data_IF_680749790660
#
_entry.id   IF_680749790660
#
_cell.length_a   1.000
_cell.length_b   1.000
_cell.length_c   1.000
_cell.angle_alpha   90.00
_cell.angle_beta   90.00
_cell.angle_gamma   90.00
#
_symmetry.space_group_name_H-M   'P 1'
#
loop_
_entity.id
_entity.type
_entity.pdbx_description
1 polymer ?
#
# COMPACT_ATOMS: atom_id res chain seq x y z
N UNK A 1 -14.81 -6.69 -17.25
CA UNK A 1 -16.31 -5.25 -17.30
C UNK A 1 -15.43 -3.99 -18.14
N UNK A 2 -16.33 -3.66 -19.26
CA UNK A 2 -15.93 -2.50 -19.62
C UNK A 2 -15.99 -0.96 -18.52
N UNK A 3 -14.87 -0.43 -18.44
CA UNK A 3 -15.17 0.64 -17.13
C UNK A 3 -15.30 1.47 -17.66
N UNK A 4 -16.39 1.92 -17.74
CA UNK A 4 -16.99 4.01 -18.54
C UNK A 4 -15.89 4.68 -17.31
N UNK A 5 -15.12 5.49 -18.27
CA UNK A 5 -14.51 6.38 -17.79
C UNK A 5 -14.80 7.72 -17.44
N UNK A 6 -16.15 7.71 -18.29
CA UNK A 6 -16.99 9.01 -17.83
C UNK A 6 -17.58 9.13 -16.88
N UNK A 7 -18.47 7.92 -16.64
CA UNK A 7 -19.35 7.87 -15.45
C UNK A 7 -18.46 8.12 -14.26
N UNK A 8 -17.28 6.96 -14.32
CA UNK A 8 -16.61 6.99 -13.18
C UNK A 8 -15.87 8.14 -13.03
N UNK A 9 -15.26 9.45 -13.54
CA UNK A 9 -14.89 10.90 -13.42
C UNK A 9 -15.88 11.55 -12.22
N UNK A 10 -17.95 11.59 -13.16
CA UNK A 10 -18.64 11.42 -12.31
C UNK A 10 -18.49 11.10 -10.89
N UNK A 11 -18.20 10.12 -10.29
CA UNK A 11 -18.35 9.60 -9.18
C UNK A 11 -17.20 10.67 -8.07
N UNK A 12 -16.59 11.56 -8.32
CA UNK A 12 -15.44 12.34 -8.09
C UNK A 12 -16.06 14.22 -7.98
N UNK A 13 -16.92 14.52 -7.10
CA UNK A 13 -17.17 15.79 -6.44
C UNK A 13 -16.00 16.63 -6.80
N UNK A 14 -14.96 16.98 -6.51
CA UNK A 14 -14.08 17.48 -6.84
C UNK A 14 -13.99 17.99 -8.09
N UNK A 15 -14.50 17.00 -8.79
CA UNK A 15 -14.48 17.36 -10.99
C UNK A 15 -15.62 18.36 -11.41
N UNK A 16 -16.68 18.19 -10.24
CA UNK A 16 -17.71 19.24 -11.10
C UNK A 16 -17.51 20.38 -11.45
N UNK A 17 -16.82 21.38 -10.49
CA UNK A 17 -16.47 22.93 -10.72
C UNK A 17 -15.48 22.99 -12.15
N UNK A 18 -14.52 21.80 -12.56
CA UNK A 18 -13.78 22.29 -13.43
C UNK A 18 -13.83 21.26 -14.50
N UNK A 19 -14.87 20.74 -15.13
CA UNK A 19 -14.72 19.66 -16.00
C UNK A 19 -13.72 19.82 -17.02
N UNK A 20 -13.22 20.97 -17.30
CA UNK A 20 -12.40 21.17 -18.21
C UNK A 20 -10.96 20.42 -17.67
N UNK A 21 -10.67 20.47 -16.85
CA UNK A 21 -9.27 20.24 -16.18
C UNK A 21 -8.64 18.68 -15.86
N UNK A 22 -7.52 18.83 -16.42
CA UNK A 22 -7.19 17.05 -16.21
C UNK A 22 -6.05 17.23 -15.20
N UNK A 23 -6.97 16.03 -14.20
CA UNK A 23 -5.88 16.32 -12.61
C UNK A 23 -4.74 15.23 -12.87
N UNK A 24 -3.53 15.62 -13.41
CA UNK A 24 -2.75 14.35 -13.40
C UNK A 24 -1.50 14.05 -12.68
N UNK A 25 -2.01 14.59 -11.30
CA UNK A 25 -1.03 14.38 -9.99
C UNK A 25 -1.99 13.16 -8.82
N UNK A 26 -2.25 12.40 -9.33
CA UNK A 26 -2.39 10.90 -8.66
C UNK A 26 -1.68 10.47 -7.85
N UNK A 27 -0.37 10.61 -8.43
CA UNK A 27 0.86 9.61 -7.61
C UNK A 27 1.02 10.63 -6.72
N UNK A 28 0.96 11.93 -6.61
CA UNK A 28 0.99 12.65 -5.09
C UNK A 28 -0.34 12.41 -4.51
N UNK A 29 -1.56 12.58 -4.69
CA UNK A 29 -2.74 12.88 -4.40
C UNK A 29 -3.72 12.34 -5.09
N UNK A 30 -4.09 10.97 -4.87
CA UNK A 30 -5.45 10.28 -5.73
C UNK A 30 -6.77 11.00 -5.09
N UNK A 31 -7.59 11.21 -5.72
CA UNK A 31 -8.44 12.08 -5.63
C UNK A 31 -9.58 10.60 -4.86
N UNK A 32 -10.67 11.17 -3.78
CA UNK A 32 -11.29 10.05 -2.83
C UNK A 32 -12.38 10.63 -3.93
N UNK A 33 -13.55 9.55 -3.80
CA UNK A 33 -14.85 9.06 -4.82
C UNK A 33 -15.36 9.57 -3.68
N UNK A 34 -16.75 10.19 -3.93
CA UNK A 34 -17.95 10.12 -3.22
C UNK A 34 -18.45 8.57 -2.37
N UNK A 35 -18.29 7.61 -2.73
CA UNK A 35 -19.01 6.38 -2.19
C UNK A 35 -17.84 6.30 -0.95
N UNK A 36 -16.74 6.82 -1.05
CA UNK A 36 -16.17 7.07 0.23
C UNK A 36 -16.02 8.03 1.60
N UNK A 37 -16.13 9.52 0.59
CA UNK A 37 -16.88 10.37 1.71
C UNK A 37 -18.23 10.28 2.19
N UNK A 38 -19.13 9.35 1.76
CA UNK A 38 -20.14 9.34 2.30
C UNK A 38 -20.19 8.08 3.68
N UNK A 39 -19.18 7.57 3.43
CA UNK A 39 -18.96 6.24 4.09
C UNK A 39 -18.31 6.42 4.86
N UNK A 40 -17.45 7.66 5.19
CA UNK A 40 -16.99 8.54 6.42
C UNK A 40 -17.78 9.03 6.97
N UNK A 41 -18.85 9.72 6.42
CA UNK A 41 -19.82 10.61 7.29
C UNK A 41 -20.61 9.83 7.83
N UNK A 42 -21.08 8.68 7.20
CA UNK A 42 -22.25 7.80 7.65
C UNK A 42 -21.26 6.94 9.14
N UNK A 43 -20.06 6.83 9.22
CA UNK A 43 -19.65 6.74 10.32
C UNK A 43 -19.09 7.34 11.17
N UNK A 44 -19.17 8.82 11.40
CA UNK A 44 -19.06 9.14 12.31
C UNK A 44 -19.97 10.04 12.59
N UNK A 45 -20.88 10.09 12.03
CA UNK A 45 -22.29 10.20 12.24
C UNK A 45 -23.33 9.07 12.84
N UNK A 46 -22.94 8.28 12.81
CA UNK A 46 -23.84 7.00 13.32
C UNK A 46 -23.22 5.32 13.99
N UNK A 47 -22.10 5.43 14.03
CA UNK A 47 -21.09 4.51 14.58
C UNK A 47 -20.03 4.41 14.88
N UNK A 48 -19.57 5.39 15.20
CA UNK A 48 -18.05 6.02 15.44
C UNK A 48 -17.59 5.38 16.65
N UNK A 49 -16.96 4.64 16.75
CA UNK A 49 -16.54 3.54 18.03
C UNK A 49 -15.19 2.91 17.83
N UNK A 50 -14.87 2.40 18.81
CA UNK A 50 -13.41 1.28 19.33
C UNK A 50 -14.05 0.08 18.28
N UNK A 51 -13.26 -0.29 17.50
CA UNK A 51 -12.83 -1.97 17.03
C UNK A 51 -12.58 -3.08 17.40
N UNK A 52 -13.19 -4.05 18.01
CA UNK A 52 -12.77 -5.16 18.80
C UNK A 52 -13.19 -4.99 20.51
N UNK A 53 -13.46 -3.65 21.08
CA UNK A 53 -13.38 -3.24 21.85
C UNK A 53 -14.90 -2.68 22.76
N UNK A 54 -15.64 -3.66 23.02
CA UNK A 54 -16.69 -3.01 23.59
C UNK A 54 -18.11 -3.89 23.16
N UNK A 55 -19.19 -3.64 23.75
CA UNK A 55 -20.28 -4.75 24.06
C UNK A 55 -21.72 -3.94 23.49
N UNK A 56 -21.41 -2.87 22.95
CA UNK A 56 -22.72 -2.13 22.47
C UNK A 56 -23.04 -2.05 20.97
N UNK A 57 -24.03 -1.68 20.05
CA UNK A 57 -24.04 -2.05 18.93
C UNK A 57 -23.49 -0.92 17.88
N UNK A 58 -22.77 -0.06 18.57
CA UNK A 58 -21.98 0.76 17.76
C UNK A 58 -20.52 0.18 17.74
N UNK A 59 -20.25 -0.32 18.35
CA UNK A 59 -18.81 -1.18 18.58
C UNK A 59 -18.76 -2.19 17.49
N UNK A 60 -20.08 -3.31 17.86
CA UNK A 60 -20.56 -4.44 16.91
C UNK A 60 -20.41 -3.72 15.48
N UNK A 61 -20.95 -2.97 15.59
CA UNK A 61 -21.09 -2.39 13.52
C UNK A 61 -19.56 -1.91 13.54
N UNK A 62 -19.20 -1.04 14.17
CA UNK A 62 -17.22 -0.47 13.74
C UNK A 62 -16.88 -1.94 13.20
N UNK A 63 -17.05 -2.75 14.40
CA UNK A 63 -16.06 -3.81 14.16
C UNK A 63 -16.62 -5.07 12.60
N UNK A 64 -17.58 -5.34 12.73
CA UNK A 64 -18.47 -5.64 11.34
C UNK A 64 -17.97 -5.24 10.26
N UNK A 65 -18.13 -3.95 10.20
CA UNK A 65 -17.86 -2.98 8.75
C UNK A 65 -15.97 -3.06 8.40
N UNK A 66 -15.39 -2.78 9.74
CA UNK A 66 -13.79 -3.33 9.35
C UNK A 66 -13.21 -4.35 9.38
N UNK A 67 -13.57 -5.98 9.59
CA UNK A 67 -13.64 -7.29 9.30
C UNK A 67 -14.06 -7.14 7.79
N UNK A 68 -15.36 -6.71 7.60
CA UNK A 68 -15.75 -7.07 5.87
C UNK A 68 -14.94 -6.06 4.71
N UNK A 69 -13.95 -5.12 5.30
CA UNK A 69 -13.38 -4.22 4.76
C UNK A 69 -12.42 -5.18 4.42
N UNK A 70 -11.66 -5.73 5.60
CA UNK A 70 -10.83 -7.05 5.46
C UNK A 70 -10.73 -8.08 4.48
N UNK A 71 -12.47 -8.65 4.79
CA UNK A 71 -12.22 -9.45 4.10
C UNK A 71 -12.03 -9.05 2.03
N UNK A 72 -13.02 -7.95 1.96
CA UNK A 72 -12.47 -7.52 1.09
C UNK A 72 -11.52 -6.97 0.32
N UNK A 73 -10.43 -6.84 0.77
CA UNK A 73 -9.12 -6.84 0.76
C UNK A 73 -8.50 -7.93 0.15
N UNK A 74 -8.54 -8.54 1.38
CA UNK A 74 -8.22 -9.97 1.33
C UNK A 74 -8.48 -10.94 -0.30
N UNK A 75 -9.64 -11.23 -0.42
CA UNK A 75 -10.39 -11.30 -1.83
C UNK A 75 -9.69 -10.60 -3.48
N UNK A 76 -9.98 -9.00 -3.14
CA UNK A 76 -9.14 -9.03 -4.26
C UNK A 76 -7.52 -8.83 -4.38
N UNK A 77 -6.79 -9.10 -3.17
CA UNK A 77 -5.30 -8.99 -3.76
C UNK A 77 -5.17 -10.92 -3.73
N UNK A 78 -6.01 -11.34 -3.86
CA UNK A 78 -5.63 -12.91 -3.66
C UNK A 78 -4.96 -13.61 -2.69
N UNK A 79 -5.08 -12.88 -1.19
CA UNK A 79 -4.70 -13.36 -0.31
C UNK A 79 -5.41 -14.81 0.07
N UNK A 80 -4.27 -15.76 1.01
CA UNK A 80 -5.09 -16.83 1.20
C UNK A 80 -5.84 -17.13 2.32
N UNK A 81 -4.94 -15.92 3.44
CA UNK A 81 -5.58 -15.84 4.79
C UNK A 81 -6.51 -14.08 4.69
N UNK A 82 -7.34 -13.94 5.61
CA UNK A 82 -7.59 -12.98 6.35
C UNK A 82 -6.36 -11.87 7.10
N UNK A 83 -5.93 -13.22 7.94
CA UNK A 83 -4.70 -12.21 8.94
C UNK A 83 -3.04 -12.21 7.84
N UNK A 84 -3.43 -12.20 6.85
CA UNK A 84 -2.14 -11.74 5.89
C UNK A 84 -2.32 -10.32 5.86
N UNK A 85 -3.56 -9.61 5.95
CA UNK A 85 -4.22 -7.98 5.67
C UNK A 85 -3.60 -7.64 6.86
N UNK A 86 -2.78 -6.54 6.78
CA UNK A 86 -2.66 -5.69 7.83
C UNK A 86 -2.79 -3.80 7.27
N UNK A 87 -3.70 -2.97 7.63
CA UNK A 87 -3.97 -2.05 7.45
C UNK A 87 -2.83 -0.74 8.28
N UNK A 88 -2.22 -0.14 6.74
CA UNK A 88 -1.13 0.37 7.91
C UNK A 88 -1.61 2.37 7.25
N UNK A 89 -0.94 3.09 7.96
CA UNK A 89 -1.55 4.56 7.47
C UNK A 89 -1.15 4.93 5.83
N UNK A 90 0.14 4.48 5.21
CA UNK A 90 0.43 4.62 4.24
C UNK A 90 1.91 3.54 3.76
N UNK A 91 2.31 3.68 2.45
CA UNK A 91 3.21 2.70 1.90
C UNK A 91 4.42 2.69 3.27
N UNK A 92 4.69 4.15 3.22
CA UNK A 92 5.92 4.21 4.09
C UNK A 92 5.82 3.50 5.61
N UNK A 93 4.83 3.65 6.45
CA UNK A 93 4.20 2.89 7.72
C UNK A 93 4.55 0.70 7.20
N UNK A 94 3.86 1.04 5.72
CA UNK A 94 4.01 -0.71 5.31
C UNK A 94 5.26 -1.26 5.38
N UNK A 95 6.39 -0.19 4.70
CA UNK A 95 7.57 -0.93 4.40
C UNK A 95 8.60 -0.89 5.96
N UNK A 96 8.25 -0.07 6.53
CA UNK A 96 8.76 0.30 8.24
C UNK A 96 8.52 -0.65 8.62
N UNK A 97 7.30 -1.29 8.89
CA UNK A 97 6.85 -2.47 9.59
C UNK A 97 7.22 -3.85 9.10
N UNK A 98 7.61 -3.72 7.56
CA UNK A 98 8.45 -5.27 7.02
C UNK A 98 9.42 -4.96 7.73
N UNK A 99 10.51 -4.05 7.31
CA UNK A 99 12.17 -3.86 7.36
C UNK A 99 12.21 -3.83 9.22
N UNK A 100 11.51 -3.50 10.02
CA UNK A 100 11.65 -3.22 11.54
C UNK A 100 11.16 -4.42 12.12
N UNK A 101 10.27 -5.21 11.94
CA UNK A 101 9.38 -5.84 12.57
C UNK A 101 9.58 -7.21 12.06
N UNK A 102 9.93 -7.62 10.65
CA UNK A 102 10.21 -8.98 10.02
C UNK A 102 11.72 -9.20 9.71
N UNK A 103 12.19 -8.04 9.25
CA UNK A 103 13.45 -7.89 8.51
C UNK A 103 14.64 -8.02 9.34
N UNK A 104 14.83 -7.00 10.17
CA UNK A 104 15.85 -6.77 11.21
C UNK A 104 15.54 -8.25 12.10
N UNK A 105 14.28 -9.08 12.53
CA UNK A 105 14.73 -10.25 13.02
C UNK A 105 14.86 -11.88 12.46
N UNK A 106 14.99 -11.80 10.87
CA UNK A 106 14.97 -12.93 10.32
C UNK A 106 16.32 -12.48 9.26
N UNK A 107 16.52 -11.68 9.16
CA UNK A 107 18.04 -11.32 8.52
C UNK A 107 19.11 -11.29 8.98
N UNK A 108 20.31 -11.75 8.34
CA UNK A 108 21.68 -11.67 9.00
C UNK A 108 22.77 -10.76 8.47
N UNK A 109 23.78 -10.55 9.09
CA UNK A 109 25.09 -10.18 7.80
C UNK A 109 25.31 -10.70 6.68
N UNK A 110 25.09 -10.18 5.44
CA UNK A 110 25.88 -10.91 4.24
C UNK A 110 24.31 -11.45 3.87
N UNK A 111 22.88 -11.48 3.80
CA UNK A 111 21.64 -11.31 3.31
C UNK A 111 21.83 -10.41 2.05
N UNK A 112 21.15 -10.58 0.94
CA UNK A 112 20.72 -9.74 -0.23
C UNK A 112 19.32 -9.46 0.27
N UNK A 113 18.97 -8.19 -0.19
CA UNK A 113 17.92 -7.20 -0.97
C UNK A 113 18.10 -6.84 -1.93
N UNK A 114 17.26 -6.89 -3.12
CA UNK A 114 16.90 -6.33 -4.39
C UNK A 114 16.10 -5.38 -4.53
N UNK A 115 16.77 -4.18 -5.06
CA UNK A 115 15.71 -3.04 -5.08
C UNK A 115 15.91 -2.51 -6.54
N UNK A 116 15.03 -1.65 -7.10
CA UNK A 116 15.13 -1.10 -8.60
C UNK A 116 15.53 1.03 -8.34
N UNK A 117 16.25 1.11 -8.83
CA UNK A 117 16.72 2.33 -9.17
C UNK A 117 15.68 3.34 -9.15
N UNK A 118 14.25 2.69 -9.39
CA UNK A 118 13.22 3.70 -9.77
C UNK A 118 12.12 3.62 -8.60
N UNK A 119 12.57 3.08 -7.17
CA UNK A 119 12.19 3.23 -5.76
C UNK A 119 11.98 4.36 -4.96
N UNK A 120 10.96 4.54 -5.01
CA UNK A 120 10.34 6.10 -3.53
C UNK A 120 11.56 5.76 -2.68
N UNK A 121 11.86 7.03 -1.86
CA UNK A 121 12.61 6.76 -0.83
C UNK A 121 11.70 5.72 0.32
N UNK A 122 10.93 6.09 0.70
CA UNK A 122 10.33 5.00 1.31
C UNK A 122 10.67 3.75 1.21
N UNK A 123 10.78 3.17 0.16
CA UNK A 123 11.58 1.79 0.12
C UNK A 123 12.85 1.64 -0.44
N UNK A 124 13.58 2.71 0.20
CA UNK A 124 15.37 2.91 -0.33
C UNK A 124 15.81 3.23 1.50
N UNK A 125 15.39 4.38 2.10
CA UNK A 125 15.79 4.35 3.36
C UNK A 125 15.75 3.20 4.17
N UNK A 126 14.85 2.46 4.77
CA UNK A 126 14.53 1.41 5.95
C UNK A 126 15.62 0.55 5.32
N UNK A 127 15.59 -0.01 4.23
CA UNK A 127 16.62 -0.99 3.89
C UNK A 127 18.41 -0.65 4.07
N UNK A 128 18.57 0.95 3.83
CA UNK A 128 19.53 1.79 3.94
C UNK A 128 20.19 1.69 5.77
N UNK A 129 19.03 1.41 6.35
CA UNK A 129 19.11 1.98 7.88
C UNK A 129 19.46 0.41 8.35
N UNK A 130 19.24 -0.43 7.65
CA UNK A 130 19.01 -2.29 7.95
C UNK A 130 19.93 -2.69 7.87
N UNK A 131 20.80 -2.08 6.32
CA UNK A 131 21.97 -2.58 6.20
C UNK A 131 22.87 -1.97 7.08
N UNK A 132 23.28 -0.68 7.85
CA UNK A 132 24.33 -0.06 8.87
C UNK A 132 23.69 -0.76 10.24
N UNK A 133 22.49 -1.06 10.14
CA UNK A 133 22.23 -2.19 11.45
C UNK A 133 22.90 -3.39 11.56
N UNK A 134 22.53 -4.42 10.64
CA UNK A 134 22.99 -6.17 10.36
C UNK A 134 23.86 -6.07 9.83
N UNK A 135 24.16 -5.24 8.19
CA UNK A 135 25.51 -5.39 7.24
C UNK A 135 24.34 -6.73 6.40
N UNK A 136 23.01 -6.54 5.80
CA UNK A 136 22.88 -7.07 4.84
C UNK A 136 23.63 -6.30 3.47
N UNK A 137 23.46 -6.36 2.55
CA UNK A 137 23.69 -6.21 1.23
C UNK A 137 22.39 -5.73 0.42
N UNK A 138 22.24 -4.39 -0.24
CA UNK A 138 21.82 -4.04 -1.20
C UNK A 138 22.12 -4.02 -2.76
N UNK A 139 21.33 -4.50 -3.47
CA UNK A 139 21.39 -4.79 -4.83
C UNK A 139 20.78 -3.82 -5.56
N UNK A 140 21.49 -3.60 -6.45
CA UNK A 140 20.07 -2.69 -7.56
C UNK A 140 20.03 -3.15 -9.03
N UNK A 141 19.06 -3.01 -9.26
CA UNK A 141 18.55 -3.10 -10.59
C UNK A 141 18.31 -1.98 -11.59
N UNK A 142 18.82 -1.85 -12.22
CA UNK A 142 19.48 -0.88 -13.52
C UNK A 142 17.68 -0.96 -14.50
N UNK A 143 17.36 0.03 -15.35
CA UNK A 143 16.78 0.81 -16.50
C UNK A 143 17.71 0.03 -17.53
N UNK A 144 17.04 -0.39 -18.46
CA UNK A 144 17.14 -0.66 -20.18
C UNK A 144 17.10 0.77 -20.85
N UNK A 145 17.40 0.70 -21.66
CA UNK A 145 17.30 2.17 -22.45
C UNK A 145 16.08 2.56 -22.57
N UNK A 146 14.77 1.57 -23.06
CA UNK A 146 13.47 1.75 -22.98
C UNK A 146 12.50 2.19 -22.01
N UNK A 147 13.17 2.32 -20.55
CA UNK A 147 12.99 2.33 -19.43
C UNK A 147 12.20 1.18 -18.92
N UNK A 148 12.99 0.23 -18.95
CA UNK A 148 12.35 -1.31 -18.14
C UNK A 148 13.28 -1.83 -17.54
N UNK A 149 12.78 -2.53 -16.47
CA UNK A 149 13.88 -2.99 -15.60
C UNK A 149 14.29 -3.96 -16.13
N UNK A 150 15.97 -4.10 -15.88
CA UNK A 150 16.89 -4.83 -16.32
C UNK A 150 16.60 -6.20 -15.85
N UNK A 151 15.51 -6.69 -16.17
CA UNK A 151 15.82 -8.36 -15.71
C UNK A 151 16.50 -9.48 -15.98
N UNK A 152 17.93 -9.35 -16.72
CA UNK A 152 18.71 -9.83 -17.22
C UNK A 152 19.75 -9.95 -15.89
N UNK A 153 19.92 -8.41 -15.67
CA UNK A 153 20.18 -7.81 -14.11
C UNK A 153 19.85 -8.73 -13.08
N UNK A 154 18.91 -8.80 -13.01
CA UNK A 154 17.91 -9.42 -11.38
C UNK A 154 18.01 -11.17 -11.39
N UNK A 155 17.99 -11.64 -12.59
CA UNK A 155 18.23 -12.90 -12.72
C UNK A 155 19.73 -13.51 -12.32
N UNK A 156 21.03 -12.98 -12.43
CA UNK A 156 22.20 -12.41 -12.24
C UNK A 156 22.33 -12.34 -11.33
N UNK A 157 21.69 -11.69 -10.34
CA UNK A 157 22.27 -11.44 -9.34
C UNK A 157 21.76 -12.09 -8.13
N UNK A 158 20.15 -12.86 -8.49
CA UNK A 158 19.57 -14.27 -7.70
C UNK A 158 20.29 -15.30 -7.68
N UNK A 159 20.80 -15.79 -9.41
CA UNK A 159 21.85 -16.57 -8.96
C UNK A 159 23.45 -16.87 -8.33
N UNK A 160 23.56 -15.22 -8.30
CA UNK A 160 24.69 -15.54 -7.04
C UNK A 160 24.79 -15.36 -5.94
N UNK A 161 23.43 -14.92 -5.12
CA UNK A 161 23.03 -15.02 -3.62
C UNK A 161 22.37 -16.17 -3.57
#
# INVERSE_FOLDING_TARGET
>A
MKIDLINLRESFSIFEKEKSSAYLDSAATAQVPDSVINKMEEYYKYYCSNVHRGVNLQNEKSTNEFETARNVIQSFVDAKYVSEIVFTKNCTESINLVANGWAKHNLKAGDGIVLSILEHHSNIVPWLQLKKEIGINLHWIDLSEDGQLDMNQYEKIIEEE
#
